data_IF_911598277581
#
_entry.id   IF_911598277581
#
_cell.length_a   1.000
_cell.length_b   1.000
_cell.length_c   1.000
_cell.angle_alpha   90.00
_cell.angle_beta   90.00
_cell.angle_gamma   90.00
#
_symmetry.space_group_name_H-M   'P 1'
#
loop_
_entity.id
_entity.type
_entity.pdbx_description
1 polymer ?
#
# COMPACT_ATOMS: atom_id res chain seq x y z
N UNK A 1 10.10 -5.75 -3.09
CA UNK A 1 10.90 -4.27 -3.47
C UNK A 1 12.37 -4.34 -3.89
N UNK A 2 12.63 -5.66 -4.89
CA UNK A 2 13.71 -5.79 -5.69
C UNK A 2 14.19 -4.58 -6.65
N UNK A 3 13.45 -4.76 -7.49
CA UNK A 3 12.95 -3.73 -8.60
C UNK A 3 13.41 -2.18 -8.10
N UNK A 4 13.26 -1.43 -6.75
CA UNK A 4 13.39 -0.50 -6.60
C UNK A 4 14.68 0.00 -6.30
N UNK A 5 15.02 -0.74 -5.75
CA UNK A 5 16.96 -0.90 -5.17
C UNK A 5 17.89 -0.22 -6.71
N UNK A 6 17.15 -0.71 -7.85
CA UNK A 6 18.18 -0.39 -8.66
C UNK A 6 18.29 1.06 -9.46
N UNK A 7 17.47 1.62 -8.69
CA UNK A 7 17.53 3.12 -9.13
C UNK A 7 18.40 3.95 -7.98
N UNK A 8 19.07 3.61 -6.99
CA UNK A 8 20.14 4.29 -6.02
C UNK A 8 21.07 4.31 -6.72
N UNK A 9 21.32 5.60 -6.57
CA UNK A 9 22.48 6.46 -7.47
C UNK A 9 21.96 7.04 -8.07
N UNK A 10 21.25 6.65 -8.96
CA UNK A 10 20.71 7.96 -10.12
C UNK A 10 19.73 9.34 -9.62
N UNK A 11 20.22 9.85 -10.53
CA UNK A 11 19.70 11.33 -10.55
C UNK A 11 17.93 11.38 -9.84
N UNK A 12 17.78 12.49 -9.84
CA UNK A 12 15.50 12.25 -9.69
C UNK A 12 15.01 12.46 -10.96
N UNK A 13 16.05 12.83 -12.15
CA UNK A 13 15.29 13.22 -13.56
C UNK A 13 15.52 11.98 -13.98
N UNK A 14 16.71 11.26 -13.64
CA UNK A 14 16.94 9.51 -14.41
C UNK A 14 15.93 8.56 -14.01
N UNK A 15 15.73 8.83 -12.58
CA UNK A 15 14.32 7.97 -11.93
C UNK A 15 12.95 8.21 -12.62
N UNK A 16 12.70 9.70 -12.69
CA UNK A 16 11.45 9.63 -13.62
C UNK A 16 11.28 9.21 -14.89
N UNK A 17 12.60 9.40 -15.71
CA UNK A 17 12.16 9.28 -17.09
C UNK A 17 12.44 7.40 -17.03
N UNK A 18 13.27 6.83 -16.56
CA UNK A 18 13.11 5.48 -16.67
C UNK A 18 12.28 4.51 -15.79
N UNK A 19 11.68 4.95 -14.48
CA UNK A 19 10.55 4.52 -13.35
C UNK A 19 9.41 4.15 -14.38
N UNK A 20 8.78 2.64 -14.63
CA UNK A 20 7.69 2.46 -14.94
C UNK A 20 7.31 1.56 -13.55
N UNK A 21 6.25 2.34 -12.95
CA UNK A 21 5.60 1.79 -12.18
C UNK A 21 4.12 1.03 -12.37
N UNK A 22 4.15 1.16 -13.55
CA UNK A 22 3.16 0.08 -14.53
C UNK A 22 3.21 -1.25 -14.55
N UNK A 23 4.35 -1.55 -14.78
CA UNK A 23 5.31 -2.86 -14.83
C UNK A 23 5.39 -3.32 -13.86
N UNK A 24 5.08 -2.50 -12.28
CA UNK A 24 5.50 -3.24 -10.82
C UNK A 24 3.36 -3.25 -10.46
N UNK A 25 2.40 -2.53 -11.19
CA UNK A 25 1.39 -2.85 -10.69
C UNK A 25 0.84 -1.34 -10.03
N UNK A 26 1.69 -0.41 -9.58
CA UNK A 26 1.12 0.70 -9.15
C UNK A 26 0.48 1.79 -10.34
N UNK A 27 -0.30 2.22 -10.08
CA UNK A 27 -1.16 3.43 -10.79
C UNK A 27 -0.73 4.70 -9.55
N UNK A 28 -0.64 5.49 -9.92
CA UNK A 28 -0.01 7.13 -9.29
C UNK A 28 -1.74 7.52 -9.43
N UNK A 29 -1.81 8.29 -8.24
CA UNK A 29 -3.10 9.34 -7.60
C UNK A 29 -2.83 10.46 -8.20
N UNK A 30 -1.24 10.91 -8.02
CA UNK A 30 -0.95 12.45 -8.64
C UNK A 30 0.09 12.66 -9.45
N UNK A 31 0.86 13.23 -10.02
CA UNK A 31 1.97 13.64 -10.38
C UNK A 31 2.64 13.36 -9.52
N UNK A 32 3.87 12.79 -9.51
CA UNK A 32 5.13 12.84 -8.44
C UNK A 32 6.01 14.32 -8.18
N UNK A 33 5.82 14.48 -6.95
CA UNK A 33 6.48 16.21 -6.28
C UNK A 33 7.53 16.00 -6.05
N UNK A 34 9.04 16.51 -6.88
CA UNK A 34 10.28 16.65 -6.34
C UNK A 34 10.46 17.86 -5.34
N UNK A 35 11.29 18.03 -4.82
CA UNK A 35 12.05 18.97 -3.92
C UNK A 35 13.59 18.28 -4.17
N UNK A 36 14.45 19.19 -3.10
CA UNK A 36 15.77 19.01 -2.89
C UNK A 36 16.42 17.91 -2.19
N UNK A 37 15.53 17.34 -1.23
CA UNK A 37 15.34 16.27 -0.45
C UNK A 37 14.96 15.19 -0.75
N UNK A 38 13.85 14.72 -1.65
CA UNK A 38 13.20 13.59 -1.87
C UNK A 38 12.17 13.85 -3.28
N UNK A 39 12.01 12.41 -3.77
CA UNK A 39 11.03 12.63 -5.07
C UNK A 39 10.00 11.44 -4.24
N UNK A 40 8.69 11.84 -4.74
CA UNK A 40 7.78 11.51 -4.22
C UNK A 40 6.84 10.50 -4.72
N UNK A 41 6.59 9.82 -5.20
CA UNK A 41 5.12 9.05 -6.04
C UNK A 41 4.46 8.70 -5.17
N UNK A 42 2.75 9.11 -4.85
CA UNK A 42 1.73 8.88 -4.52
C UNK A 42 1.08 7.72 -5.03
N UNK A 43 0.26 6.82 -4.87
CA UNK A 43 -0.30 5.90 -5.28
C UNK A 43 -1.61 5.38 -4.17
N UNK A 44 -2.68 4.39 -4.35
CA UNK A 44 -3.90 3.68 -3.48
C UNK A 44 -3.36 2.51 -3.74
N UNK A 45 -3.67 1.49 -2.79
CA UNK A 45 -4.11 0.14 -2.60
C UNK A 45 -5.12 0.27 -1.84
N UNK A 46 -6.18 -0.74 -2.43
CA UNK A 46 -7.07 -1.50 -1.86
C UNK A 46 -7.24 -2.57 -1.00
N UNK A 47 -7.32 -2.44 0.30
CA UNK A 47 -6.99 -3.15 1.26
C UNK A 47 -8.43 -4.06 1.52
N UNK A 48 -8.74 -5.38 1.78
CA UNK A 48 -9.79 -6.01 1.57
C UNK A 48 -10.18 -6.87 3.30
N UNK A 49 -10.91 -5.82 4.28
CA UNK A 49 -11.10 -6.50 5.68
C UNK A 49 -12.45 -7.30 5.55
N UNK A 50 -12.38 -8.64 6.12
CA UNK A 50 -13.11 -9.55 6.27
C UNK A 50 -13.59 -8.64 7.48
N UNK A 51 -15.04 -8.47 7.29
CA UNK A 51 -16.11 -8.66 8.87
C UNK A 51 -16.20 -10.12 9.36
N UNK A 52 -15.88 -10.30 10.81
CA UNK A 52 -15.91 -10.87 11.80
C UNK A 52 -17.23 -11.91 11.48
N UNK A 53 -17.55 -12.75 10.70
CA UNK A 53 -18.48 -14.17 11.22
C UNK A 53 -19.12 -13.76 12.73
N UNK A 54 -19.93 -13.70 13.24
CA UNK A 54 -20.28 -13.28 14.48
C UNK A 54 -19.96 -14.94 15.24
N UNK A 55 -19.13 -14.99 16.13
CA UNK A 55 -18.79 -16.38 17.06
C UNK A 55 -20.09 -17.02 17.61
N UNK A 56 -20.44 -18.20 17.43
CA UNK A 56 -21.47 -18.74 18.09
C UNK A 56 -21.84 -18.62 19.76
N UNK A 57 -22.71 -17.99 20.28
CA UNK A 57 -22.62 -17.31 21.24
C UNK A 57 -23.25 -19.06 22.21
N UNK A 58 -22.84 -19.40 23.16
CA UNK A 58 -23.34 -20.71 23.94
C UNK A 58 -23.81 -19.96 25.21
N UNK A 59 -24.97 -21.01 25.58
CA UNK A 59 -26.10 -20.38 26.69
C UNK A 59 -25.39 -20.99 27.92
N UNK A 60 -26.05 -20.47 29.13
CA UNK A 60 -25.27 -20.48 30.85
C UNK A 60 -25.28 -22.07 30.76
N UNK A 61 -25.48 -22.76 30.18
CA UNK A 61 -25.29 -24.29 30.02
C UNK A 61 -24.49 -25.01 29.08
N UNK A 62 -23.67 -23.90 28.58
CA UNK A 62 -22.76 -24.34 27.58
C UNK A 62 -23.22 -25.42 26.19
N UNK A 63 -24.54 -24.69 25.67
CA UNK A 63 -25.43 -25.53 24.80
C UNK A 63 -25.07 -24.29 23.53
N UNK A 64 -24.70 -24.45 22.44
CA UNK A 64 -24.19 -23.98 21.41
C UNK A 64 -25.92 -23.35 20.82
N UNK A 65 -26.01 -22.13 20.39
CA UNK A 65 -27.67 -21.64 20.07
C UNK A 65 -27.45 -21.47 18.67
N UNK A 66 -28.06 -22.16 17.38
CA UNK A 66 -27.90 -22.02 16.49
C UNK A 66 -28.53 -20.91 15.95
N UNK A 67 -27.38 -19.86 15.29
CA UNK A 67 -27.86 -18.96 14.92
C UNK A 67 -27.64 -18.92 13.53
N UNK A 68 -29.16 -18.44 12.79
CA UNK A 68 -28.98 -18.84 11.17
C UNK A 68 -27.56 -17.83 10.93
N UNK A 69 -26.97 -18.26 10.25
CA UNK A 69 -25.71 -18.40 9.35
C UNK A 69 -26.29 -17.02 8.23
N UNK A 70 -26.51 -15.81 8.14
CA UNK A 70 -26.46 -15.27 6.67
C UNK A 70 -25.43 -15.24 6.23
N UNK A 71 -25.38 -16.01 5.48
CA UNK A 71 -24.22 -16.39 4.10
C UNK A 71 -23.52 -14.92 3.28
N UNK A 72 -23.30 -14.23 3.81
CA UNK A 72 -21.87 -13.41 3.26
C UNK A 72 -20.84 -12.87 3.91
N UNK A 73 -20.08 -13.21 4.26
CA UNK A 73 -18.81 -13.19 4.56
C UNK A 73 -18.54 -11.50 3.92
N UNK A 74 -18.98 -10.65 4.13
CA UNK A 74 -18.95 -9.24 3.57
C UNK A 74 -17.52 -8.92 3.83
N UNK A 75 -16.63 -8.90 3.28
CA UNK A 75 -15.33 -8.04 2.46
C UNK A 75 -15.85 -6.42 2.00
N UNK A 76 -14.96 -6.04 3.00
CA UNK A 76 -15.36 -4.16 2.69
C UNK A 76 -13.79 -3.71 1.74
N UNK A 77 -13.75 -2.93 1.06
CA UNK A 77 -11.85 -2.39 0.77
C UNK A 77 -12.25 -0.94 0.84
N UNK A 78 -10.71 -1.18 1.78
CA UNK A 78 -10.66 0.60 2.46
C UNK A 78 -9.23 0.71 1.11
N UNK A 79 -9.90 1.70 0.82
CA UNK A 79 -8.32 2.59 0.11
C UNK A 79 -7.49 3.46 0.67
N UNK A 80 -6.22 2.65 0.87
CA UNK A 80 -5.28 3.54 1.59
C UNK A 80 -4.03 3.72 0.82
N UNK A 81 -3.78 5.13 1.18
CA UNK A 81 -2.37 5.70 0.36
C UNK A 81 -1.07 4.95 0.75
N UNK A 82 -0.41 5.29 -0.04
CA UNK A 82 0.90 4.63 -0.18
C UNK A 82 1.84 5.46 -0.73
N UNK A 83 2.92 5.66 -0.29
CA UNK A 83 4.14 6.46 -1.07
C UNK A 83 5.34 5.78 -1.27
N UNK A 84 5.81 5.85 -2.90
CA UNK A 84 7.55 5.61 -2.63
C UNK A 84 8.28 6.58 -2.54
N UNK A 85 9.29 6.98 -2.08
CA UNK A 85 10.00 8.03 -1.48
C UNK A 85 11.62 7.87 -1.80
N UNK A 86 11.75 8.48 -2.95
CA UNK A 86 13.57 8.70 -3.01
C UNK A 86 14.01 9.46 -2.61
N UNK A 87 14.84 9.32 -1.55
CA UNK A 87 15.57 10.15 -0.84
C UNK A 87 16.51 10.65 -1.61
N UNK A 88 16.86 12.13 -1.61
CA UNK A 88 17.94 13.05 -2.85
C UNK A 88 18.85 13.34 -1.44
N UNK A 89 20.05 13.61 -2.09
CA UNK A 89 21.52 14.47 -2.11
C UNK A 89 21.83 14.55 -3.09
N UNK A 90 22.03 16.52 -3.19
CA UNK A 90 22.67 16.54 -4.63
C UNK A 90 21.94 16.39 -5.62
N UNK A 91 20.26 15.98 -6.00
CA UNK A 91 19.16 15.93 -6.92
C UNK A 91 19.31 14.01 -7.02
N UNK A 92 20.27 13.38 -6.36
CA UNK A 92 20.67 11.90 -6.85
C UNK A 92 20.48 10.88 -5.77
N UNK A 93 19.73 10.14 -6.03
CA UNK A 93 18.85 9.14 -4.66
C UNK A 93 20.12 8.29 -3.86
N UNK A 94 19.57 8.35 -3.11
CA UNK A 94 20.65 7.82 -1.31
C UNK A 94 20.17 6.96 -0.80
N UNK A 95 18.29 6.76 -0.58
CA UNK A 95 17.95 5.67 -0.41
C UNK A 95 16.81 5.77 -0.95
N UNK A 96 15.65 5.00 -0.42
CA UNK A 96 14.40 4.28 -1.11
C UNK A 96 13.83 4.38 0.12
N UNK A 97 12.69 4.71 0.12
CA UNK A 97 11.52 3.93 1.51
C UNK A 97 10.34 3.82 0.88
N UNK A 98 9.04 3.21 1.32
CA UNK A 98 7.52 2.67 1.20
C UNK A 98 7.25 2.80 2.24
N UNK A 99 6.31 4.09 2.44
CA UNK A 99 5.49 4.91 3.38
C UNK A 99 3.96 4.75 3.31
N UNK A 100 3.34 4.14 4.08
CA UNK A 100 1.89 4.11 4.15
C UNK A 100 1.81 2.72 4.65
N UNK A 101 0.06 2.38 5.43
CA UNK A 101 -0.11 1.61 6.20
C UNK A 101 -0.70 0.01 5.69
N UNK A 102 -0.58 0.45 4.37
CA UNK A 102 -0.91 -0.96 3.19
C UNK A 102 -0.29 -1.22 2.20
N UNK A 103 1.20 -0.57 2.43
CA UNK A 103 2.18 -0.68 1.31
C UNK A 103 3.69 -1.83 2.20
#
# INVERSE_FOLDING_TARGET
MQKLNTYQGLSAEEVQQQINLKDIGIQLKSPPKINEQQLVYTFERRVYTAMSSQLPIADARGRFIPMQMGGSSETYANQMSCHIIFKLKQQHVTAIQLKGRAC
#
